data_IF_345580892805
#
_entry.id   IF_345580892805
#
_cell.length_a   1.000
_cell.length_b   1.000
_cell.length_c   1.000
_cell.angle_alpha   90.00
_cell.angle_beta   90.00
_cell.angle_gamma   90.00
#
_symmetry.space_group_name_H-M   'P 1'
#
loop_
_entity.id
_entity.type
_entity.pdbx_description
1 polymer ?
#
# COMPACT_ATOMS: atom_id res chain seq x y z
N UNK A 1 -2.92 -40.14 -4.50
CA UNK A 1 -3.01 -39.08 -4.53
C UNK A 1 -3.85 -37.97 -3.00
N UNK A 2 -2.81 -37.44 -2.44
CA UNK A 2 -3.51 -36.38 -1.50
C UNK A 2 -3.62 -35.10 -2.27
N UNK A 3 -4.31 -34.60 -1.05
CA UNK A 3 -5.21 -33.48 -1.16
C UNK A 3 -4.96 -32.55 -0.29
N UNK A 4 -4.62 -31.10 0.17
CA UNK A 4 -4.63 -30.44 1.37
C UNK A 4 -6.10 -29.73 2.37
N UNK A 5 -5.66 -30.02 3.30
CA UNK A 5 -6.92 -30.32 4.23
C UNK A 5 -7.37 -29.26 4.82
N UNK A 6 -6.76 -27.69 4.16
CA UNK A 6 -7.44 -26.53 4.44
C UNK A 6 -7.20 -25.99 3.22
N UNK A 7 -7.42 -26.55 2.28
CA UNK A 7 -7.82 -25.12 0.52
C UNK A 7 -7.84 -26.79 -0.74
N UNK A 8 -8.19 -27.86 -0.04
CA UNK A 8 -8.67 -28.75 -1.27
C UNK A 8 -7.54 -29.08 -2.36
N UNK A 9 -6.37 -28.43 -2.58
CA UNK A 9 -5.54 -28.19 -3.76
C UNK A 9 -3.95 -29.64 -3.43
N UNK A 10 -4.30 -30.21 -4.46
CA UNK A 10 -4.16 -31.07 -5.00
C UNK A 10 -2.50 -31.63 -4.75
N UNK A 11 -1.87 -31.99 -4.03
CA UNK A 11 -0.69 -32.40 -3.39
C UNK A 11 0.77 -33.94 -4.37
N UNK A 12 1.23 -33.04 -4.35
CA UNK A 12 2.51 -33.98 -5.00
C UNK A 12 2.85 -35.11 -4.13
N UNK A 13 2.97 -35.79 -4.63
CA UNK A 13 3.74 -37.19 -3.60
C UNK A 13 5.33 -37.01 -2.92
N UNK A 14 5.08 -36.93 -1.65
CA UNK A 14 6.51 -36.19 -0.74
C UNK A 14 6.01 -34.75 -0.32
N UNK A 15 5.52 -33.92 -0.85
CA UNK A 15 5.47 -32.81 -0.43
C UNK A 15 5.31 -32.88 0.51
N UNK A 16 6.09 -32.23 1.98
CA UNK A 16 5.86 -31.55 3.06
C UNK A 16 5.30 -30.34 3.21
N UNK A 17 4.78 -29.56 2.42
CA UNK A 17 3.98 -28.53 2.64
C UNK A 17 3.06 -28.42 1.62
N UNK A 18 1.65 -27.71 1.44
CA UNK A 18 0.55 -27.13 0.48
C UNK A 18 1.88 -26.12 -0.27
N UNK A 19 1.57 -25.88 -1.79
CA UNK A 19 2.51 -25.14 -2.63
C UNK A 19 1.51 -24.15 -2.15
N UNK A 20 -0.27 -24.32 -2.32
CA UNK A 20 -0.89 -23.10 -2.83
C UNK A 20 -1.15 -22.79 -1.37
N UNK A 21 -1.01 -23.15 -0.39
CA UNK A 21 -1.44 -22.24 1.12
C UNK A 21 -0.27 -22.59 2.57
N UNK A 22 1.08 -22.73 2.08
CA UNK A 22 1.89 -23.20 3.06
C UNK A 22 1.57 -24.12 4.08
N UNK A 23 0.95 -24.88 4.38
CA UNK A 23 0.00 -25.39 5.26
C UNK A 23 1.23 -27.34 5.00
N UNK A 24 1.67 -27.31 6.53
CA UNK A 24 2.68 -28.26 6.56
C UNK A 24 1.80 -29.82 6.25
N UNK A 25 1.45 -30.33 5.48
CA UNK A 25 1.35 -32.16 5.22
C UNK A 25 1.89 -32.79 6.46
N UNK A 26 1.41 -33.26 7.41
CA UNK A 26 1.38 -33.95 8.07
C UNK A 26 1.21 -35.31 7.97
N UNK A 27 2.56 -35.97 7.53
CA UNK A 27 2.45 -37.35 6.93
C UNK A 27 2.38 -38.22 8.45
N UNK A 28 1.13 -38.60 8.55
CA UNK A 28 0.19 -39.61 9.22
C UNK A 28 0.93 -41.23 8.79
N UNK A 29 1.60 -41.48 9.14
CA UNK A 29 2.11 -42.78 9.62
C UNK A 29 2.04 -43.84 10.67
N UNK A 30 1.47 -45.10 10.89
CA UNK A 30 0.73 -45.34 12.21
C UNK A 30 2.47 -46.04 13.01
N UNK A 31 1.80 -46.26 14.21
CA UNK A 31 2.84 -46.95 15.54
C UNK A 31 4.32 -46.08 15.38
N UNK A 32 5.37 -46.23 16.73
CA UNK A 32 4.56 -46.50 17.49
C UNK A 32 5.88 -46.37 18.96
N UNK A 33 4.79 -46.25 20.04
CA UNK A 33 5.89 -45.65 21.42
C UNK A 33 6.38 -44.76 22.28
N UNK A 34 6.09 -44.27 23.23
CA UNK A 34 6.63 -43.82 24.57
C UNK A 34 8.08 -43.28 24.49
N UNK A 35 8.40 -41.86 24.85
CA UNK A 35 9.02 -42.24 26.65
C UNK A 35 8.66 -40.73 26.82
N UNK A 36 8.71 -40.79 28.50
CA UNK A 36 8.22 -39.35 29.06
C UNK A 36 9.39 -38.67 29.73
N UNK A 37 9.15 -37.41 30.00
CA UNK A 37 9.74 -36.61 30.84
C UNK A 37 9.20 -35.34 30.87
N UNK A 38 9.20 -34.85 31.90
CA UNK A 38 8.96 -33.29 32.05
C UNK A 38 9.96 -32.52 33.15
N UNK A 39 9.99 -30.78 32.65
CA UNK A 39 10.82 -30.11 34.04
C UNK A 39 11.78 -29.80 33.75
N UNK A 40 12.60 -28.65 34.49
CA UNK A 40 12.63 -27.11 34.50
C UNK A 40 13.87 -27.06 34.61
N UNK A 41 14.04 -25.44 34.23
CA UNK A 41 13.77 -24.12 34.56
C UNK A 41 15.30 -23.80 35.75
N UNK A 42 15.63 -22.42 34.98
CA UNK A 42 16.67 -21.16 35.93
C UNK A 42 18.31 -21.70 35.79
N UNK A 43 19.22 -20.80 35.67
CA UNK A 43 19.14 -19.47 36.03
C UNK A 43 20.55 -18.96 35.41
N UNK A 44 20.29 -17.32 35.90
CA UNK A 44 21.05 -16.15 35.13
C UNK A 44 22.25 -16.01 35.57
N UNK A 45 22.97 -14.82 34.66
CA UNK A 45 23.94 -14.54 34.56
C UNK A 45 24.34 -14.10 33.25
N UNK A 46 25.50 -13.08 32.58
CA UNK A 46 25.51 -11.24 32.84
C UNK A 46 26.21 -10.63 32.06
N UNK A 47 25.56 -9.31 31.65
CA UNK A 47 26.15 -7.79 30.61
C UNK A 47 26.91 -8.20 29.55
N UNK A 48 26.12 -7.52 28.04
CA UNK A 48 27.39 -6.61 27.80
C UNK A 48 26.18 -6.37 26.31
N UNK A 49 25.92 -4.95 26.27
CA UNK A 49 26.43 -3.86 25.42
C UNK A 49 25.78 -3.59 24.36
N UNK A 50 25.19 -2.82 23.86
CA UNK A 50 25.35 -1.75 22.70
C UNK A 50 24.14 -0.82 22.47
N UNK A 51 24.15 0.10 22.35
CA UNK A 51 23.09 1.29 21.89
C UNK A 51 22.91 1.38 20.47
N UNK A 52 21.81 0.99 20.25
CA UNK A 52 21.18 1.49 18.62
C UNK A 52 19.96 1.86 19.09
N UNK A 53 19.47 3.11 18.99
CA UNK A 53 19.48 4.42 17.89
C UNK A 53 18.03 3.60 17.17
N UNK A 54 17.34 4.84 17.02
CA UNK A 54 15.85 5.14 15.62
C UNK A 54 15.11 4.12 15.91
N UNK A 55 14.21 4.04 16.84
CA UNK A 55 12.80 3.52 16.42
C UNK A 55 12.20 5.02 16.09
N UNK A 56 12.04 4.64 14.57
CA UNK A 56 11.48 5.70 13.92
C UNK A 56 10.24 5.10 13.94
N UNK A 57 8.74 5.95 14.12
CA UNK A 57 7.20 5.09 14.88
C UNK A 57 6.87 5.17 13.65
N UNK A 58 6.69 4.09 12.79
CA UNK A 58 5.26 3.72 12.20
C UNK A 58 4.35 2.83 12.62
N UNK A 59 3.70 4.26 13.10
CA UNK A 59 2.08 3.74 13.57
C UNK A 59 1.34 2.98 12.51
N UNK A 60 1.62 1.46 12.04
CA UNK A 60 0.93 1.26 11.85
C UNK A 60 -1.23 1.28 12.26
N UNK A 61 -1.81 1.36 11.51
CA UNK A 61 -3.47 1.44 11.55
C UNK A 61 -4.19 0.56 10.76
N UNK A 62 -4.02 -0.84 10.94
CA UNK A 62 -5.10 -1.57 10.86
C UNK A 62 -5.38 -2.19 9.21
N UNK A 63 -5.33 -3.38 8.73
CA UNK A 63 -5.65 -4.22 7.62
C UNK A 63 -7.14 -4.68 7.61
N UNK A 64 -7.83 -4.80 6.15
CA UNK A 64 -8.67 -5.54 5.90
C UNK A 64 -8.48 -6.29 4.64
N UNK A 65 -7.93 -7.54 4.78
CA UNK A 65 -7.19 -8.10 4.07
C UNK A 65 -8.84 -8.89 2.38
N UNK A 66 -7.83 -8.58 1.22
CA UNK A 66 -8.55 -9.66 0.23
C UNK A 66 -7.77 -9.49 -1.02
N UNK A 67 -7.35 -11.19 -1.37
CA UNK A 67 -6.57 -11.17 -2.09
C UNK A 67 -6.82 -11.40 -3.45
N UNK A 68 -5.73 -10.66 -4.56
CA UNK A 68 -6.35 -10.77 -5.64
C UNK A 68 -4.75 -10.69 -6.40
N UNK A 69 -4.54 -11.78 -7.44
CA UNK A 69 -2.64 -11.96 -7.82
C UNK A 69 -2.87 -10.28 -8.91
N UNK A 70 -1.24 -9.83 -8.47
CA UNK A 70 -1.05 -8.47 -8.48
C UNK A 70 -1.98 -7.13 -7.86
N UNK A 71 -2.35 -7.27 -6.72
CA UNK A 71 -3.03 -6.24 -5.93
C UNK A 71 -2.05 -5.23 -5.41
N UNK A 72 -1.76 -4.35 -5.60
CA UNK A 72 -0.85 -3.35 -4.65
C UNK A 72 -1.99 -3.10 -3.63
N UNK A 73 -1.81 -3.55 -2.06
CA UNK A 73 -2.42 -3.19 -1.31
C UNK A 73 -3.21 -1.56 -1.37
N UNK A 74 -4.33 -1.30 -0.57
CA UNK A 74 -5.24 -0.74 -0.96
C UNK A 74 -4.40 0.71 -0.06
N UNK A 75 -4.05 1.87 0.49
CA UNK A 75 -3.28 2.47 1.50
C UNK A 75 -5.15 3.57 2.00
N UNK A 76 -4.65 3.68 2.75
CA UNK A 76 -5.89 4.11 3.54
C UNK A 76 -5.86 5.94 3.32
N UNK A 77 -5.88 7.04 4.18
CA UNK A 77 -6.08 8.01 3.74
C UNK A 77 -3.84 9.06 4.03
N UNK A 78 -3.59 8.49 5.36
CA UNK A 78 -2.44 8.85 5.99
C UNK A 78 -1.19 7.98 4.97
N UNK A 79 -1.05 6.76 5.22
CA UNK A 79 -0.34 6.08 3.56
C UNK A 79 -0.42 6.68 2.49
N UNK A 80 -1.94 6.90 1.91
CA UNK A 80 -1.97 7.70 0.79
C UNK A 80 -1.25 9.16 0.33
N UNK A 81 -1.03 9.71 1.59
CA UNK A 81 0.02 11.17 1.57
C UNK A 81 0.83 10.90 1.72
N UNK A 82 1.26 10.29 2.36
CA UNK A 82 2.67 9.86 3.02
C UNK A 82 3.69 9.32 1.35
N UNK A 83 2.83 8.40 0.64
CA UNK A 83 3.00 8.19 -0.64
C UNK A 83 3.00 9.12 -1.63
N UNK A 84 2.43 10.05 -1.84
CA UNK A 84 2.23 11.13 -2.90
C UNK A 84 3.41 11.87 -2.51
N UNK A 85 3.60 12.15 -1.34
CA UNK A 85 4.92 13.22 -0.41
C UNK A 85 6.49 12.45 -0.59
N UNK A 86 6.49 11.31 -0.76
CA UNK A 86 7.56 10.32 -1.23
C UNK A 86 7.95 10.67 -2.77
N UNK A 87 6.75 10.51 -3.57
CA UNK A 87 7.17 10.80 -4.89
C UNK A 87 6.55 12.41 -5.32
N UNK A 88 6.65 13.03 -4.32
CA UNK A 88 5.84 14.98 -4.78
C UNK A 88 7.05 14.87 -6.34
N UNK A 89 8.02 15.00 -6.62
CA UNK A 89 9.10 15.83 -7.59
C UNK A 89 9.01 14.89 -8.74
N UNK A 90 8.34 13.46 -9.00
CA UNK A 90 8.65 12.74 -9.73
C UNK A 90 7.50 12.76 -11.36
N UNK A 91 7.80 14.13 -11.73
CA UNK A 91 6.79 14.20 -13.09
C UNK A 91 7.34 13.64 -14.18
N UNK A 92 8.14 12.43 -14.72
CA UNK A 92 8.10 11.91 -15.22
C UNK A 92 7.32 10.43 -15.85
N UNK A 93 6.11 10.29 -15.37
CA UNK A 93 5.23 9.40 -14.85
C UNK A 93 6.00 7.67 -14.71
N UNK A 94 7.36 7.59 -14.99
CA UNK A 94 7.63 6.10 -14.91
C UNK A 94 7.80 5.29 -13.74
N UNK A 95 6.63 5.92 -12.78
CA UNK A 95 6.23 4.61 -11.77
C UNK A 95 4.71 4.36 -11.92
N UNK A 96 4.14 3.78 -12.56
CA UNK A 96 2.69 3.37 -13.10
C UNK A 96 2.06 3.19 -11.89
N UNK A 97 1.01 3.90 -11.16
CA UNK A 97 0.27 3.65 -9.77
C UNK A 97 -1.03 3.35 -10.10
N UNK A 98 -1.30 2.09 -10.18
CA UNK A 98 -2.82 1.42 -9.75
C UNK A 98 -4.00 1.93 -9.17
N UNK A 99 -3.41 2.58 -7.97
CA UNK A 99 -4.37 2.50 -6.73
C UNK A 99 -5.10 3.68 -6.80
N UNK A 100 -6.40 3.99 -7.01
CA UNK A 100 -7.42 4.76 -7.59
C UNK A 100 -7.52 5.82 -5.55
N UNK A 101 -7.51 5.10 -4.83
CA UNK A 101 -7.54 5.62 -3.51
C UNK A 101 -6.49 7.09 -3.12
N UNK A 102 -5.65 6.03 -3.61
CA UNK A 102 -4.41 7.18 -3.58
C UNK A 102 -4.70 8.99 -3.89
N UNK A 103 -5.28 8.77 -5.45
CA UNK A 103 -5.39 9.78 -5.84
C UNK A 103 -6.56 10.99 -5.06
N UNK A 104 -7.73 9.91 -4.77
CA UNK A 104 -8.80 10.55 -4.52
C UNK A 104 -8.66 11.08 -2.77
N UNK A 105 -7.69 10.08 -2.06
CA UNK A 105 -7.02 11.14 -0.69
C UNK A 105 -6.14 11.96 -0.83
N UNK A 106 -5.40 12.01 -2.08
CA UNK A 106 -4.60 13.26 -2.07
C UNK A 106 -5.80 14.29 -2.65
N UNK A 107 -6.34 14.16 -3.21
CA UNK A 107 -7.53 15.64 -3.58
C UNK A 107 -8.60 15.61 -2.56
N UNK A 108 -8.65 14.74 -1.77
CA UNK A 108 -9.42 15.32 -0.39
C UNK A 108 -8.50 15.96 0.47
N UNK A 109 -7.15 15.40 0.63
CA UNK A 109 -6.57 16.53 1.48
C UNK A 109 -5.96 18.12 1.01
N UNK A 110 -5.85 17.96 0.04
CA UNK A 110 -5.31 18.96 -1.07
C UNK A 110 -6.68 19.98 -0.93
N UNK A 111 -8.26 19.53 -1.27
CA UNK A 111 -9.27 20.41 -0.84
C UNK A 111 -9.39 20.92 0.73
N UNK A 112 -8.99 20.14 1.92
CA UNK A 112 -9.40 20.33 2.93
C UNK A 112 -7.72 21.22 3.49
N UNK A 113 -7.00 20.98 3.16
CA UNK A 113 -5.98 22.29 3.42
C UNK A 113 -6.08 23.33 2.68
N UNK A 114 -6.40 23.99 1.77
CA UNK A 114 -6.98 24.93 0.79
C UNK A 114 -8.06 25.63 1.59
N UNK A 115 -9.31 24.58 1.97
CA UNK A 115 -10.42 25.13 2.84
C UNK A 115 -10.17 26.13 4.15
N UNK A 116 -8.90 25.38 4.88
CA UNK A 116 -8.03 26.15 6.35
C UNK A 116 -7.37 27.54 5.69
N UNK A 117 -6.46 26.75 4.86
CA UNK A 117 -5.63 28.32 4.42
C UNK A 117 -7.01 29.16 4.14
N UNK A 118 -8.00 29.27 3.63
CA UNK A 118 -8.72 30.16 3.24
C UNK A 118 -8.99 31.69 3.87
N UNK A 119 -8.84 31.76 5.13
CA UNK A 119 -8.65 32.84 5.98
C UNK A 119 -7.34 33.62 6.03
N UNK A 120 -6.54 33.00 5.42
CA UNK A 120 -4.85 33.58 5.47
C UNK A 120 -4.75 34.51 4.37
N UNK A 121 -5.20 35.95 4.12
CA UNK A 121 -4.79 36.67 2.95
C UNK A 121 -3.36 36.65 2.22
N UNK A 122 -3.04 36.65 1.23
CA UNK A 122 -1.40 36.56 1.07
C UNK A 122 -0.90 35.72 0.47
N UNK A 123 -1.02 34.36 1.51
CA UNK A 123 -0.20 33.22 1.67
C UNK A 123 -1.07 31.98 0.38
N UNK A 124 -2.60 32.54 0.50
CA UNK A 124 -3.21 31.64 -0.28
C UNK A 124 -2.98 31.25 -1.54
N UNK A 125 -2.61 32.45 -1.71
CA UNK A 125 -2.73 31.82 -3.78
C UNK A 125 -1.25 30.96 -3.89
N UNK A 126 -0.37 31.42 -3.46
CA UNK A 126 1.26 30.57 -3.86
C UNK A 126 0.77 28.81 -2.78
N UNK A 127 -0.01 28.75 -1.78
CA UNK A 127 -0.33 27.87 -1.38
C UNK A 127 -1.33 27.24 -2.51
N UNK A 128 -2.34 27.24 -3.06
CA UNK A 128 -3.11 26.65 -3.77
C UNK A 128 -2.33 26.36 -4.85
N UNK A 129 -1.58 27.22 -5.83
CA UNK A 129 -0.74 26.63 -6.75
C UNK A 129 0.50 25.21 -6.25
N UNK A 130 0.97 25.38 -5.16
CA UNK A 130 1.90 24.71 -4.38
C UNK A 130 1.32 22.90 -4.35
N UNK A 131 0.01 23.40 -3.64
CA UNK A 131 -0.84 22.07 -3.53
C UNK A 131 -1.44 21.46 -5.04
N UNK A 132 -1.76 22.40 -5.58
CA UNK A 132 -1.99 21.95 -7.07
C UNK A 132 -0.91 20.90 -7.70
N UNK A 133 0.57 21.67 -7.59
CA UNK A 133 1.04 20.47 -8.28
C UNK A 133 1.50 19.32 -7.66
N UNK A 134 1.33 19.06 -6.56
CA UNK A 134 1.24 18.14 -6.03
C UNK A 134 -0.07 16.93 -6.12
N UNK A 135 -1.05 17.56 -6.88
CA UNK A 135 -2.14 16.88 -7.19
C UNK A 135 -1.24 16.69 -8.79
N UNK A 136 -1.14 17.46 -9.34
CA UNK A 136 -0.35 17.19 -10.85
C UNK A 136 0.50 15.82 -11.05
N UNK A 137 1.07 16.15 -9.99
CA UNK A 137 2.36 15.30 -10.18
C UNK A 137 1.88 13.50 -9.63
N UNK A 138 0.94 13.72 -8.70
CA UNK A 138 0.15 12.23 -8.21
C UNK A 138 -0.78 11.84 -10.11
N UNK A 139 -1.35 12.69 -10.63
CA UNK A 139 -2.16 12.77 -11.74
C UNK A 139 -1.62 11.92 -13.04
N UNK A 140 -0.09 12.48 -12.77
CA UNK A 140 0.71 11.84 -13.77
C UNK A 140 1.17 10.90 -13.67
N UNK A 141 1.49 10.10 -12.73
CA UNK A 141 1.92 9.07 -12.59
C UNK A 141 0.16 7.82 -12.65
N UNK A 142 -0.91 8.23 -12.37
CA UNK A 142 -1.99 7.66 -12.63
C UNK A 142 -2.10 7.78 -13.99
N UNK A 143 -1.94 8.91 -15.39
CA UNK A 143 -2.25 8.94 -16.34
C UNK A 143 -1.80 7.68 -17.01
N UNK A 144 0.02 7.46 -16.68
CA UNK A 144 0.70 6.68 -16.69
C UNK A 144 0.45 5.21 -16.98
N UNK A 145 0.33 5.01 -16.01
CA UNK A 145 -0.95 3.64 -15.53
C UNK A 145 -1.79 3.37 -17.19
N UNK A 146 -2.47 4.07 -16.42
CA UNK A 146 -4.08 4.00 -18.33
C UNK A 146 -3.17 4.28 -19.31
N UNK A 147 -2.72 4.80 -19.90
CA UNK A 147 -2.08 4.51 -21.25
C UNK A 147 -2.00 5.66 -21.75
N UNK A 148 -2.48 6.47 -21.10
CA UNK A 148 -2.86 8.10 -21.67
C UNK A 148 -1.94 8.99 -21.48
N UNK A 149 -2.28 10.30 -22.28
CA UNK A 149 -1.08 11.04 -22.76
C UNK A 149 -1.03 11.85 -21.36
N UNK A 150 0.10 11.55 -20.37
CA UNK A 150 0.51 12.74 -18.75
C UNK A 150 0.29 14.10 -19.08
N UNK A 151 0.22 14.52 -20.04
CA UNK A 151 0.49 15.58 -20.28
C UNK A 151 -1.13 16.22 -19.94
N UNK A 152 -2.09 15.39 -19.86
CA UNK A 152 -3.59 15.99 -19.49
C UNK A 152 -3.23 16.04 -18.01
N UNK A 153 -3.01 15.38 -17.04
CA UNK A 153 -3.05 15.84 -16.00
C UNK A 153 -2.77 17.62 -15.55
N UNK A 154 -2.01 18.23 -16.45
CA UNK A 154 -2.10 19.88 -16.50
C UNK A 154 -3.17 20.61 -16.42
N UNK A 155 -4.12 19.99 -17.05
CA UNK A 155 -5.36 20.44 -17.23
C UNK A 155 -5.96 20.84 -15.72
N UNK A 156 -5.91 19.79 -14.89
CA UNK A 156 -6.12 19.94 -13.11
C UNK A 156 -5.68 21.55 -12.95
N UNK A 157 -5.02 22.10 -13.20
CA UNK A 157 -4.36 23.54 -12.67
C UNK A 157 -6.04 24.71 -13.31
N UNK A 158 -6.72 24.67 -14.31
CA UNK A 158 -7.58 25.03 -15.16
C UNK A 158 -8.45 24.97 -14.21
N UNK A 159 -9.28 25.88 -13.17
CA UNK A 159 -10.74 25.36 -12.33
C UNK A 159 -11.47 24.65 -13.61
N UNK A 160 -12.31 25.31 -14.74
CA UNK A 160 -13.18 24.95 -15.60
C UNK A 160 -12.97 23.82 -16.41
N UNK A 161 -11.19 23.29 -16.60
CA UNK A 161 -11.10 22.14 -17.38
C UNK A 161 -10.48 20.70 -16.27
N UNK A 162 -10.39 21.58 -15.28
CA UNK A 162 -10.14 19.93 -14.38
C UNK A 162 -11.20 19.07 -14.39
N UNK A 163 -12.34 19.43 -14.56
CA UNK A 163 -13.21 18.71 -14.63
C UNK A 163 -13.65 17.02 -15.85
N UNK A 164 -12.43 17.43 -16.30
CA UNK A 164 -11.80 16.22 -17.13
C UNK A 164 -11.18 14.87 -17.24
N UNK A 165 -10.37 15.61 -16.73
CA UNK A 165 -9.45 14.74 -15.67
C UNK A 165 -10.08 13.67 -14.58
N UNK A 166 -10.57 14.51 -13.67
CA UNK A 166 -10.79 14.24 -13.05
C UNK A 166 -12.25 12.98 -12.98
N UNK A 167 -13.35 13.20 -14.06
CA UNK A 167 -14.33 11.95 -14.67
C UNK A 167 -13.11 10.86 -15.47
N UNK A 168 -12.15 11.33 -15.99
CA UNK A 168 -12.09 10.56 -16.52
C UNK A 168 -11.02 9.84 -15.32
N UNK A 169 -10.25 9.83 -14.30
CA UNK A 169 -9.99 9.58 -13.24
C UNK A 169 -11.00 8.47 -12.44
N UNK A 170 -12.43 9.08 -12.60
CA UNK A 170 -13.55 8.02 -11.39
C UNK A 170 -14.10 7.09 -12.62
N UNK A 171 -14.28 7.22 -13.83
CA UNK A 171 -14.62 5.87 -14.68
C UNK A 171 -13.58 5.19 -15.13
N UNK A 172 -12.38 5.34 -15.42
CA UNK A 172 -10.98 4.51 -15.45
C UNK A 172 -11.59 3.07 -15.52
N UNK A 173 -11.08 2.39 -16.32
CA UNK A 173 -10.72 1.04 -16.50
C UNK A 173 -9.59 0.58 -16.86
N UNK A 174 -8.71 -0.26 -16.49
CA UNK A 174 -7.75 -0.87 -17.38
C UNK A 174 -8.48 -1.52 -18.73
N UNK A 175 -8.34 -1.73 -19.81
CA UNK A 175 -8.85 -1.95 -21.02
C UNK A 175 -7.66 -3.70 -21.28
#
# INVERSE_FOLDING_TARGET
>A
MKYCVKCGHKLAEGAKFCPSCGTPVATVQPDSTESNSQHQAATATTVSESLNVDSVKESQTDSTSSEGPQSQPQLGFVGSIQYIMQHAFEFNGGVPESRKSVFWWGFLAVYLLNFVVISLPGIRELFVWLSAILLVSAAMRRLDYIGKNTGIAWLMMIPLVAIYPMILMFFDKKE
#
